data_IF_638124119112
#
_entry.id   IF_638124119112
#
_cell.length_a   1.000
_cell.length_b   1.000
_cell.length_c   1.000
_cell.angle_alpha   90.00
_cell.angle_beta   90.00
_cell.angle_gamma   90.00
#
_symmetry.space_group_name_H-M   'P 1'
#
loop_
_entity.id
_entity.type
_entity.pdbx_description
1 polymer ?
#
# COMPACT_ATOMS: atom_id res chain seq x y z
N UNK A 1 -13.10 -11.66 8.44
CA UNK A 1 -11.45 -11.73 8.49
C UNK A 1 -11.31 -11.13 9.61
N UNK A 2 -12.01 -10.15 9.36
CA UNK A 2 -11.48 -8.93 11.35
C UNK A 2 -12.21 -9.81 12.56
N UNK A 3 -13.45 -10.69 12.65
CA UNK A 3 -13.23 -11.12 13.16
C UNK A 3 -12.14 -12.49 13.86
N UNK A 4 -11.38 -13.17 12.62
CA UNK A 4 -10.45 -13.97 13.04
C UNK A 4 -9.61 -13.25 13.19
N UNK A 5 -9.03 -11.82 12.73
CA UNK A 5 -7.59 -11.05 13.27
C UNK A 5 -8.20 -10.95 14.74
N UNK A 6 -9.19 -10.58 15.29
CA UNK A 6 -9.18 -10.41 16.47
C UNK A 6 -9.33 -11.57 17.19
N UNK A 7 -9.30 -13.02 17.24
CA UNK A 7 -9.51 -13.83 17.85
C UNK A 7 -7.58 -14.54 17.80
N UNK A 8 -7.19 -13.73 17.01
CA UNK A 8 -5.81 -14.43 16.73
C UNK A 8 -5.31 -13.33 17.76
N UNK A 9 -5.38 -12.48 18.14
CA UNK A 9 -4.68 -11.55 18.91
C UNK A 9 -5.52 -11.05 20.09
N UNK A 10 -6.11 -11.73 20.78
CA UNK A 10 -6.76 -11.99 21.85
C UNK A 10 -6.12 -11.50 22.81
N UNK A 11 -4.86 -12.16 22.57
CA UNK A 11 -3.53 -12.26 23.81
C UNK A 11 -2.61 -11.26 23.55
N UNK A 12 -2.50 -10.31 22.47
CA UNK A 12 -1.68 -9.66 22.00
C UNK A 12 -1.80 -7.90 22.34
N UNK A 13 -1.37 -7.27 23.55
CA UNK A 13 -1.58 -6.08 23.83
C UNK A 13 -1.33 -5.30 23.16
N UNK A 14 0.10 -5.51 22.72
CA UNK A 14 0.82 -4.40 21.86
C UNK A 14 0.17 -4.58 20.16
N UNK A 15 -1.08 -5.63 19.58
CA UNK A 15 -1.45 -5.05 18.35
C UNK A 15 -2.75 -4.99 18.25
N UNK A 16 -3.29 -4.35 17.92
CA UNK A 16 -5.11 -4.52 17.65
C UNK A 16 -5.29 -4.43 15.91
N UNK A 17 -6.66 -4.96 15.69
CA UNK A 17 -7.09 -4.45 14.64
C UNK A 17 -8.48 -3.62 14.32
N UNK A 18 -8.14 -3.21 13.78
CA UNK A 18 -9.77 -1.64 13.51
C UNK A 18 -10.62 -1.95 12.00
N UNK A 19 -12.35 -1.72 11.74
CA UNK A 19 -12.46 -1.27 10.88
C UNK A 19 -12.41 -0.01 10.74
N UNK A 20 -11.95 0.58 9.15
CA UNK A 20 -12.06 1.85 9.23
C UNK A 20 -11.91 1.94 7.55
N UNK A 21 -12.43 2.98 7.16
CA UNK A 21 -11.84 3.73 5.55
C UNK A 21 -10.61 4.24 5.55
N UNK A 22 -9.65 3.62 4.96
CA UNK A 22 -8.29 4.18 4.44
C UNK A 22 -8.47 5.43 3.65
N UNK A 23 -9.50 5.71 3.40
CA UNK A 23 -9.48 7.54 2.43
C UNK A 23 -10.08 8.30 3.78
N UNK A 24 -10.49 7.86 4.99
CA UNK A 24 -10.25 8.79 6.01
C UNK A 24 -9.29 8.63 7.06
N UNK A 25 -8.35 9.61 6.98
CA UNK A 25 -7.05 9.40 7.37
C UNK A 25 -7.58 9.57 8.90
N UNK A 26 -8.30 10.77 9.10
CA UNK A 26 -8.83 11.06 10.69
C UNK A 26 -9.41 10.20 11.73
N UNK A 27 -10.52 9.28 11.05
CA UNK A 27 -11.25 8.09 11.74
C UNK A 27 -10.02 7.04 11.80
N UNK A 28 -9.25 6.84 11.33
CA UNK A 28 -7.94 6.15 11.58
C UNK A 28 -7.16 6.84 12.90
N UNK A 29 -6.72 8.16 13.01
CA UNK A 29 -5.47 8.51 14.14
C UNK A 29 -6.78 8.86 15.33
N UNK A 30 -7.94 8.87 15.22
CA UNK A 30 -8.67 9.29 16.22
C UNK A 30 -9.23 7.86 16.58
N UNK A 31 -9.17 6.69 15.96
CA UNK A 31 -9.83 5.59 16.61
C UNK A 31 -9.14 5.22 17.72
N UNK A 32 -10.60 4.48 18.76
CA UNK A 32 -9.43 4.51 20.13
C UNK A 32 -8.71 3.84 20.39
N UNK A 33 -8.76 2.59 19.79
CA UNK A 33 -7.48 1.64 19.13
C UNK A 33 -6.09 2.08 18.94
N UNK A 34 -6.53 2.80 18.07
CA UNK A 34 -5.17 3.21 17.26
C UNK A 34 -4.34 4.51 18.58
N UNK A 35 -5.16 5.38 19.18
CA UNK A 35 -4.30 6.06 20.09
C UNK A 35 -4.38 5.58 21.50
N UNK A 36 -4.68 4.10 21.89
CA UNK A 36 -3.95 3.63 23.10
C UNK A 36 -2.78 2.92 22.68
N UNK A 37 -2.54 2.62 21.58
CA UNK A 37 -1.22 1.85 21.07
C UNK A 37 -0.28 2.78 20.51
N UNK A 38 -0.50 3.73 19.77
CA UNK A 38 0.48 4.19 19.04
C UNK A 38 0.70 5.63 19.46
N UNK A 39 1.60 5.91 20.23
CA UNK A 39 2.46 7.36 20.40
C UNK A 39 2.67 8.21 19.24
N UNK A 40 1.73 9.01 18.49
CA UNK A 40 1.73 9.84 17.54
C UNK A 40 2.67 10.84 17.66
N UNK A 41 3.54 11.46 18.78
CA UNK A 41 4.40 11.65 19.39
C UNK A 41 5.81 11.71 19.20
N UNK A 42 6.28 9.86 18.51
CA UNK A 42 7.14 9.31 18.49
C UNK A 42 7.33 9.14 16.98
N UNK A 43 8.60 8.26 16.35
CA UNK A 43 8.57 8.27 14.63
C UNK A 43 7.64 6.99 14.83
N UNK A 44 6.97 6.83 14.00
CA UNK A 44 5.71 5.95 12.83
C UNK A 44 6.26 5.34 11.87
N UNK A 45 5.85 4.14 11.84
CA UNK A 45 5.83 3.97 9.98
C UNK A 45 4.62 3.62 9.72
N UNK A 46 4.21 4.15 8.91
CA UNK A 46 2.78 3.79 8.01
C UNK A 46 3.01 3.17 6.74
N UNK A 47 2.08 2.02 6.47
CA UNK A 47 2.10 0.73 5.74
C UNK A 47 0.71 1.35 4.74
N UNK A 48 1.03 1.57 3.40
CA UNK A 48 0.30 1.57 2.54
C UNK A 48 0.27 0.17 1.51
N UNK A 49 0.56 -1.24 1.60
CA UNK A 49 1.06 -1.79 1.12
C UNK A 49 0.26 -2.92 0.12
N UNK A 50 -0.09 -2.98 -1.38
CA UNK A 50 -0.87 -3.31 -2.00
C UNK A 50 -2.24 -2.94 -1.99
N UNK A 51 -2.36 -1.48 -1.76
CA UNK A 51 -3.71 -0.77 -1.58
C UNK A 51 -3.63 0.52 -2.20
N UNK A 52 -2.93 0.94 -2.90
CA UNK A 52 -2.39 2.37 -3.55
C UNK A 52 -3.57 2.29 -4.59
N UNK A 53 -3.32 1.52 -5.25
CA UNK A 53 -4.62 1.07 -6.68
C UNK A 53 -5.85 1.40 -6.33
N UNK A 54 -6.21 1.22 -5.22
CA UNK A 54 -7.63 1.35 -4.98
C UNK A 54 -8.33 2.90 -4.20
N UNK A 55 -7.14 3.55 -4.29
CA UNK A 55 -7.31 5.10 -3.93
C UNK A 55 -7.33 5.88 -5.18
N UNK A 56 -8.30 6.25 -5.70
CA UNK A 56 -8.93 6.56 -7.02
C UNK A 56 -8.12 8.29 -6.65
N UNK A 57 -7.76 8.74 -7.64
CA UNK A 57 -7.22 10.51 -7.96
C UNK A 57 -8.47 11.10 -7.53
N UNK A 58 -8.94 12.30 -6.89
CA UNK A 58 -9.86 12.97 -7.39
C UNK A 58 -9.57 14.67 -7.13
N UNK A 59 -10.24 15.37 -7.73
CA UNK A 59 -9.91 16.84 -7.91
C UNK A 59 -11.10 17.26 -6.55
N UNK A 60 -11.47 16.31 -5.95
CA UNK A 60 -12.14 17.35 -4.42
C UNK A 60 -11.14 17.22 -3.44
N UNK A 61 -11.45 18.29 -2.89
CA UNK A 61 -11.03 18.97 -1.70
C UNK A 61 -10.99 18.02 -0.75
N UNK A 62 -9.65 17.18 0.45
CA UNK A 62 -9.59 16.47 1.28
C UNK A 62 -10.38 14.76 0.83
N UNK A 63 -9.74 14.78 -0.52
CA UNK A 63 -10.50 13.18 -1.01
C UNK A 63 -9.64 12.82 -1.65
N UNK A 64 -9.17 11.32 -2.05
CA UNK A 64 -8.45 10.96 -3.19
C UNK A 64 -7.05 10.44 -2.46
N UNK A 65 -6.46 9.45 -3.32
CA UNK A 65 -5.27 8.89 -3.28
C UNK A 65 -4.45 10.29 -2.56
N UNK A 66 -4.13 11.16 -2.63
CA UNK A 66 -3.29 12.02 -2.38
C UNK A 66 -3.58 12.50 -1.15
N UNK A 67 -5.07 12.94 -0.65
CA UNK A 67 -5.63 13.18 0.77
C UNK A 67 -4.95 11.81 1.38
N UNK A 68 -5.84 10.61 1.46
CA UNK A 68 -5.56 9.81 2.02
C UNK A 68 -3.72 9.37 2.15
N UNK A 69 -3.23 9.85 1.27
CA UNK A 69 -1.09 9.17 1.80
C UNK A 69 -1.07 10.35 2.28
N UNK A 70 -1.07 11.72 2.11
CA UNK A 70 -0.08 12.82 2.45
C UNK A 70 -1.22 13.34 3.25
N UNK A 71 -2.50 13.16 4.23
CA UNK A 71 -2.98 13.59 5.00
C UNK A 71 -2.59 12.59 5.92
N UNK A 72 -2.57 11.60 6.38
CA UNK A 72 -2.37 10.54 7.12
C UNK A 72 -0.77 10.92 7.38
N UNK A 73 0.18 11.33 6.37
CA UNK A 73 1.60 10.85 6.67
C UNK A 73 1.75 12.74 7.24
N UNK A 74 1.32 13.13 6.98
CA UNK A 74 1.62 14.73 7.01
C UNK A 74 1.00 15.18 8.87
N UNK A 75 0.08 14.18 9.09
CA UNK A 75 -0.65 14.62 10.34
C UNK A 75 0.44 13.52 11.46
N UNK A 76 0.70 12.91 10.92
CA UNK A 76 1.61 11.88 11.72
C UNK A 76 2.82 11.73 12.23
N UNK A 77 4.13 12.38 11.08
CA UNK A 77 4.91 12.10 10.96
C UNK A 77 5.58 13.42 11.65
N UNK A 78 7.03 13.10 12.82
CA UNK A 78 7.48 13.56 13.78
C UNK A 78 8.88 12.73 12.74
N UNK A 79 10.34 13.64 12.90
CA UNK A 79 11.46 13.28 12.06
C UNK A 79 11.73 11.72 12.50
N UNK A 80 12.27 10.66 11.39
CA UNK A 80 12.36 9.57 11.33
C UNK A 80 11.27 8.60 11.28
N UNK A 81 10.01 9.12 10.93
CA UNK A 81 8.49 8.91 10.23
C UNK A 81 8.72 8.08 9.10
N UNK A 82 8.22 6.86 8.55
CA UNK A 82 8.39 6.75 7.48
C UNK A 82 6.64 6.07 6.73
N UNK A 83 6.99 5.90 5.40
CA UNK A 83 5.48 5.47 4.88
C UNK A 83 5.98 4.17 3.95
N UNK A 84 6.11 2.97 3.70
CA UNK A 84 5.89 2.00 2.91
C UNK A 84 4.77 2.61 2.24
N UNK A 85 4.85 1.94 0.84
CA UNK A 85 3.76 2.64 -0.17
C UNK A 85 3.84 1.25 -1.52
N UNK A 86 3.07 0.67 -2.05
CA UNK A 86 2.77 0.03 -2.71
C UNK A 86 1.76 0.05 -3.58
N UNK A 87 1.52 0.11 -5.36
CA UNK A 87 0.79 -0.48 -6.06
C UNK A 87 0.97 -1.44 -6.94
N UNK A 88 -0.21 -1.91 -8.01
CA UNK A 88 -0.41 -2.14 -8.98
C UNK A 88 0.15 -1.00 -9.96
N UNK A 89 1.01 -1.23 -11.14
CA UNK A 89 1.48 -0.06 -12.18
C UNK A 89 1.85 -0.78 -13.61
N UNK A 90 1.33 -0.27 -14.20
CA UNK A 90 1.12 -0.93 -15.77
C UNK A 90 2.16 0.37 -16.92
N UNK A 91 2.91 -0.03 -17.41
CA UNK A 91 4.05 1.07 -17.70
C UNK A 91 3.13 1.72 -18.92
N UNK A 92 1.80 0.72 -19.73
CA UNK A 92 1.69 1.71 -21.06
C UNK A 92 0.02 2.06 -20.62
N UNK A 93 -0.32 3.48 -20.49
CA UNK A 93 -1.59 3.79 -20.05
C UNK A 93 -2.83 3.24 -20.67
N UNK A 94 -2.61 2.78 -21.86
CA UNK A 94 -3.81 2.21 -22.74
C UNK A 94 -4.36 1.05 -22.05
N UNK A 95 -3.11 0.13 -21.85
CA UNK A 95 -3.16 -1.45 -20.99
C UNK A 95 -3.88 -0.81 -19.85
N UNK A 96 -3.27 0.57 -19.08
CA UNK A 96 -3.23 0.63 -17.20
C UNK A 96 -5.02 1.02 -17.40
N UNK A 97 -5.44 1.94 -18.42
CA UNK A 97 -6.46 2.13 -18.14
C UNK A 97 -7.58 1.17 -18.48
N UNK A 98 -7.37 0.09 -19.62
CA UNK A 98 -8.34 -1.13 -19.98
C UNK A 98 -8.46 -1.69 -18.44
N UNK A 99 -7.25 -2.41 -17.77
CA UNK A 99 -7.38 -3.13 -16.44
C UNK A 99 -8.42 -2.29 -15.36
N UNK A 100 -7.87 -0.58 -15.36
CA UNK A 100 -8.71 -0.08 -14.01
C UNK A 100 -10.68 -0.15 -14.87
N UNK A 101 -10.95 -0.15 -15.92
CA UNK A 101 -11.98 -0.01 -16.32
C UNK A 101 -13.25 -1.79 -16.17
N UNK A 102 -12.07 -2.18 -16.57
CA UNK A 102 -12.14 -3.74 -16.07
C UNK A 102 -12.49 -4.17 -14.66
N UNK A 103 -11.96 -3.70 -13.96
CA UNK A 103 -11.36 -4.21 -12.29
C UNK A 103 -12.68 -3.72 -11.45
N UNK A 104 -12.82 -1.88 -12.14
CA UNK A 104 -14.02 -1.26 -11.26
C UNK A 104 -15.36 -1.40 -12.21
N UNK A 105 -15.51 -2.40 -13.21
CA UNK A 105 -16.43 -2.99 -13.76
C UNK A 105 -17.10 -3.71 -12.96
N UNK A 106 -16.28 -4.64 -12.22
CA UNK A 106 -16.36 -5.58 -11.76
C UNK A 106 -16.91 -5.00 -10.53
N UNK A 107 -16.88 -3.89 -9.84
CA UNK A 107 -17.49 -3.30 -8.45
C UNK A 107 -16.27 -2.53 -7.82
N UNK A 108 -15.14 -3.10 -7.88
CA UNK A 108 -13.77 -2.79 -7.16
C UNK A 108 -13.23 -1.96 -7.35
N UNK A 109 -13.10 -0.62 -6.63
CA UNK A 109 -12.86 0.94 -6.69
C UNK A 109 -10.96 -0.04 -6.94
N UNK A 110 -10.73 0.72 -8.06
CA UNK A 110 -9.32 0.87 -9.06
C UNK A 110 -8.77 1.90 -9.98
N UNK A 111 -7.42 2.33 -9.82
CA UNK A 111 -7.29 3.32 -11.11
C UNK A 111 -5.49 2.58 -10.98
N UNK A 112 -4.80 1.61 -11.91
CA UNK A 112 -3.86 1.43 -12.62
C UNK A 112 -2.87 2.67 -13.03
N UNK A 113 -2.23 3.19 -12.79
CA UNK A 113 -0.57 4.37 -12.99
C UNK A 113 0.43 3.77 -13.50
N UNK A 114 0.80 4.53 -14.43
CA UNK A 114 2.44 4.29 -14.73
C UNK A 114 3.59 4.76 -13.30
N UNK A 115 4.57 4.02 -13.33
CA UNK A 115 5.31 4.22 -12.37
C UNK A 115 5.55 5.94 -12.30
N UNK A 116 5.56 6.73 -13.47
CA UNK A 116 5.45 8.38 -13.17
C UNK A 116 4.88 8.69 -12.54
N UNK A 117 3.73 8.55 -12.51
CA UNK A 117 2.12 8.89 -12.14
C UNK A 117 2.39 8.29 -10.23
N UNK A 118 2.77 7.07 -9.99
CA UNK A 118 3.09 7.01 -8.69
C UNK A 118 4.16 7.93 -8.31
N UNK A 119 4.98 8.06 -8.51
CA UNK A 119 6.29 9.50 -8.79
C UNK A 119 5.45 10.38 -8.40
N UNK A 120 4.70 11.02 -8.94
CA UNK A 120 3.79 11.93 -9.06
C UNK A 120 3.23 12.33 -7.88
N UNK A 121 2.67 11.50 -7.61
CA UNK A 121 1.61 10.91 -6.19
C UNK A 121 2.49 11.34 -5.28
N UNK A 122 3.36 10.62 -5.02
CA UNK A 122 4.37 10.65 -3.93
C UNK A 122 5.31 11.67 -3.32
N UNK A 123 5.29 12.92 -4.53
CA UNK A 123 6.11 13.79 -4.44
C UNK A 123 6.11 14.77 -3.66
N UNK A 124 7.07 15.24 -2.90
CA UNK A 124 7.54 15.57 -1.18
C UNK A 124 8.21 14.58 -0.34
N UNK A 125 7.92 13.18 -0.69
CA UNK A 125 8.57 12.24 0.39
C UNK A 125 9.83 12.42 -0.29
N UNK A 126 10.44 11.72 0.48
CA UNK A 126 12.03 11.45 0.10
C UNK A 126 12.22 9.77 0.26
N UNK A 127 12.33 8.52 -1.29
CA UNK A 127 12.70 7.91 -1.48
C UNK A 127 13.16 6.95 -0.79
N UNK A 128 13.69 5.96 0.27
CA UNK A 128 15.01 4.92 0.63
C UNK A 128 15.67 4.32 -0.32
N UNK A 129 16.97 4.54 -0.80
CA UNK A 129 17.59 3.44 -1.98
C UNK A 129 16.85 1.65 -1.25
N UNK A 130 17.01 1.34 -2.74
CA UNK A 130 16.91 1.71 -4.17
C UNK A 130 16.61 3.28 -5.05
N UNK A 131 15.03 3.43 -3.32
CA UNK A 131 13.98 3.98 -4.44
C UNK A 131 12.83 3.09 -4.39
N UNK A 132 12.12 4.02 -5.51
CA UNK A 132 10.44 3.18 -5.88
C UNK A 132 10.74 2.52 -7.13
N UNK A 133 10.66 0.82 -6.66
CA UNK A 133 10.65 0.37 -7.65
C UNK A 133 9.94 -1.23 -8.16
N UNK A 134 10.27 -2.25 -9.00
CA UNK A 134 9.42 -3.41 -8.38
C UNK A 134 9.60 -3.67 -7.54
N UNK A 135 8.61 -3.89 -6.45
CA UNK A 135 9.12 -4.58 -4.85
C UNK A 135 9.75 -6.28 -5.15
N UNK A 136 10.15 -6.80 -5.97
CA UNK A 136 10.72 -7.77 -6.23
C UNK A 136 12.39 -7.35 -6.35
N UNK A 137 12.51 -6.40 -6.35
CA UNK A 137 14.16 -5.44 -6.46
C UNK A 137 14.30 -4.73 -5.46
N UNK A 138 13.46 -4.85 -4.37
CA UNK A 138 13.46 -3.62 -3.22
C UNK A 138 14.24 -4.72 -2.14
N UNK A 139 15.61 -4.27 -2.15
CA UNK A 139 16.38 -5.22 -1.09
C UNK A 139 15.84 -6.83 -1.25
N UNK A 140 16.23 -7.83 -1.98
CA UNK A 140 15.89 -8.77 -1.54
C UNK A 140 16.63 -9.44 -0.45
N UNK A 141 16.13 -10.33 0.56
CA UNK A 141 16.61 -11.02 1.26
C UNK A 141 17.76 -12.14 0.76
N UNK A 142 19.05 -12.14 0.93
CA UNK A 142 19.91 -13.06 0.45
C UNK A 142 19.18 -14.65 1.10
N UNK A 143 19.03 -14.13 1.90
CA UNK A 143 18.65 -16.03 2.81
C UNK A 143 17.33 -16.08 2.85
N UNK A 144 16.26 -15.38 2.32
CA UNK A 144 15.01 -15.61 2.03
C UNK A 144 14.77 -17.43 1.67
N UNK A 145 14.47 -18.19 3.20
CA UNK A 145 14.04 -19.65 2.62
C UNK A 145 13.41 -19.83 1.11
N UNK A 146 13.29 -20.83 0.46
CA UNK A 146 12.15 -21.20 -0.34
C UNK A 146 10.87 -20.93 0.16
N UNK A 147 10.74 -20.82 -0.73
CA UNK A 147 8.93 -20.71 -0.35
C UNK A 147 8.45 -22.57 -0.85
N UNK A 148 7.03 -22.03 0.60
CA UNK A 148 6.80 -23.51 0.29
C UNK A 148 5.62 -23.81 -1.10
N UNK A 149 5.87 -25.25 -1.43
CA UNK A 149 5.87 -25.61 -2.72
C UNK A 149 4.04 -25.44 -2.75
N UNK A 150 3.78 -24.60 -4.08
CA UNK A 150 2.36 -24.41 -4.33
C UNK A 150 1.49 -25.42 -4.28
N UNK A 151 0.44 -25.42 -3.61
CA UNK A 151 -0.76 -26.23 -4.17
C UNK A 151 -1.28 -26.87 -5.01
N UNK A 152 -1.59 -28.10 -5.04
CA UNK A 152 -1.69 -28.88 -6.43
C UNK A 152 -2.60 -27.68 -7.43
N UNK A 153 -3.84 -26.84 -6.87
CA UNK A 153 -5.24 -26.37 -7.16
C UNK A 153 -4.45 -25.05 -7.72
N UNK A 154 -3.19 -24.45 -7.34
CA UNK A 154 -2.50 -23.10 -7.63
C UNK A 154 -1.78 -23.23 -8.64
N UNK A 155 -1.21 -24.65 -9.10
CA UNK A 155 -0.37 -24.53 -10.11
C UNK A 155 -0.29 -24.14 -11.63
N UNK A 156 -2.04 -23.73 -12.28
CA UNK A 156 -2.29 -23.38 -13.48
C UNK A 156 -1.68 -22.15 -13.27
N UNK A 157 -2.03 -21.52 -11.85
CA UNK A 157 -1.72 -20.11 -11.93
C UNK A 157 0.18 -19.36 -11.06
N UNK A 158 0.75 -20.31 -11.36
CA UNK A 158 2.06 -20.05 -11.42
C UNK A 158 3.74 -20.02 -12.75
N UNK A 159 4.00 -18.76 -12.33
CA UNK A 159 4.43 -17.90 -13.36
C UNK A 159 3.49 -17.30 -14.34
N UNK A 160 2.50 -17.22 -14.14
CA UNK A 160 1.50 -16.31 -14.88
C UNK A 160 1.87 -14.71 -15.18
N UNK A 161 2.16 -13.57 -13.61
CA UNK A 161 2.81 -13.18 -13.61
C UNK A 161 4.15 -12.69 -14.10
N UNK A 162 4.96 -14.05 -14.46
CA UNK A 162 6.29 -13.16 -14.94
C UNK A 162 6.09 -13.21 -16.30
N UNK A 163 5.00 -13.85 -16.82
CA UNK A 163 4.57 -13.81 -18.53
C UNK A 163 4.48 -12.05 -19.15
N UNK A 164 3.83 -11.45 -17.94
CA UNK A 164 3.19 -10.47 -18.25
C UNK A 164 4.04 -9.09 -17.98
N UNK A 165 5.62 -8.62 -18.11
CA UNK A 165 6.22 -8.03 -17.66
C UNK A 165 6.15 -6.97 -17.79
N UNK A 166 4.78 -6.17 -18.58
CA UNK A 166 4.23 -4.61 -18.73
C UNK A 166 3.36 -4.92 -16.82
N UNK A 167 2.92 -5.47 -16.04
CA UNK A 167 2.19 -5.59 -15.26
C UNK A 167 3.02 -5.92 -13.77
N UNK A 168 3.48 -4.77 -12.77
CA UNK A 168 4.10 -5.41 -11.60
C UNK A 168 3.45 -4.49 -10.36
N UNK A 169 3.88 -5.13 -9.54
CA UNK A 169 3.59 -3.77 -7.76
C UNK A 169 4.85 -3.13 -7.78
N UNK A 170 4.87 -1.85 -7.58
CA UNK A 170 5.84 -0.95 -7.58
C UNK A 170 5.67 0.23 -6.40
N UNK A 171 6.75 -0.18 -5.93
CA UNK A 171 6.71 0.97 -4.25
C UNK A 171 8.19 0.41 -4.06
N UNK A 172 8.26 0.89 -2.57
CA UNK A 172 9.24 1.00 -1.24
C UNK A 172 8.87 2.15 -0.02
N UNK A 173 10.28 2.66 0.21
CA UNK A 173 10.40 2.98 1.68
C UNK A 173 10.42 4.25 1.27
N UNK A 174 9.47 5.01 2.14
CA UNK A 174 9.94 6.81 1.96
C UNK A 174 10.11 7.01 3.42
N UNK A 175 10.52 8.38 3.61
CA UNK A 175 11.08 9.04 5.02
C UNK A 175 10.33 10.68 4.33
N UNK A 176 9.60 11.42 5.27
CA UNK A 176 9.69 12.63 5.67
C UNK A 176 10.54 13.27 5.98
N UNK A 177 11.26 14.28 5.46
CA UNK A 177 12.34 15.35 5.91
C UNK A 177 11.58 16.23 7.22
#
# INVERSE_FOLDING_TARGET
>A
VLAHGRALLADHQVTTVITADMRDPEGILDHPDTRRLIDLSRPVAVLFLSVGHHLKDTDEVGAGARHALRHIIDTVAVPGSYLAFSQVVIDDPAEGAKMSAQIDGAGIPWQTRTPAEVNALLEGLHPVEPGLVNLKEWRPDPTQPPLEPVPANLHPYVGITESRTGVYEYGGLLRKT
#
